data_IF_409851826894
#
_entry.id   IF_409851826894
#
_cell.length_a   1.000
_cell.length_b   1.000
_cell.length_c   1.000
_cell.angle_alpha   90.00
_cell.angle_beta   90.00
_cell.angle_gamma   90.00
#
_symmetry.space_group_name_H-M   'P 1'
#
loop_
_entity.id
_entity.type
_entity.pdbx_description
1 polymer ?
#
# COMPACT_ATOMS: atom_id res chain seq x y z
N UNK A 1 -19.89 4.76 6.76
CA UNK A 1 -19.38 5.96 6.11
C UNK A 1 -18.20 5.77 5.80
N UNK A 2 -18.25 5.27 4.51
CA UNK A 2 -16.93 5.41 3.41
C UNK A 2 -16.52 6.49 3.43
N UNK A 3 -15.09 6.92 4.12
CA UNK A 3 -14.43 8.27 3.70
C UNK A 3 -13.87 7.63 2.19
N UNK A 4 -14.30 8.40 1.31
CA UNK A 4 -13.56 8.41 -0.11
C UNK A 4 -12.38 9.33 -0.03
N UNK A 5 -11.63 8.96 -0.65
CA UNK A 5 -10.00 9.80 0.00
C UNK A 5 -10.11 10.57 -1.07
N UNK A 6 -9.71 11.68 -0.73
CA UNK A 6 -9.76 13.12 -1.28
C UNK A 6 -9.49 12.63 -2.57
N UNK A 7 -9.43 13.15 -4.41
CA UNK A 7 -8.91 12.80 -5.56
C UNK A 7 -7.87 13.28 -5.40
N UNK A 8 -7.28 15.10 -4.74
CA UNK A 8 -6.22 15.66 -4.23
C UNK A 8 -4.91 14.43 -4.38
N UNK A 9 -5.30 13.50 -2.96
CA UNK A 9 -4.62 13.40 -2.23
C UNK A 9 -4.08 11.76 -3.34
N UNK A 10 -4.58 11.31 -3.99
CA UNK A 10 -4.70 10.27 -4.89
C UNK A 10 -3.42 11.07 -5.75
N UNK A 11 -3.84 12.36 -6.61
CA UNK A 11 -2.84 13.08 -7.20
C UNK A 11 -1.83 13.35 -6.76
N UNK A 12 -1.58 13.62 -5.35
CA UNK A 12 -0.31 13.83 -4.79
C UNK A 12 0.24 12.57 -4.60
N UNK A 13 0.19 11.49 -4.39
CA UNK A 13 0.64 9.70 -4.36
C UNK A 13 1.48 9.60 -5.99
N UNK A 14 0.21 10.07 -6.74
CA UNK A 14 1.09 9.84 -7.64
C UNK A 14 1.83 10.68 -8.54
N UNK A 15 1.74 11.74 -7.79
CA UNK A 15 2.96 13.15 -8.01
C UNK A 15 4.14 12.58 -7.44
N UNK A 16 4.41 12.18 -6.48
CA UNK A 16 5.68 11.45 -6.13
C UNK A 16 5.94 9.79 -6.04
N UNK A 17 5.42 9.30 -6.98
CA UNK A 17 5.63 8.27 -8.09
C UNK A 17 5.54 7.02 -7.67
N UNK A 18 4.06 7.25 -6.90
CA UNK A 18 2.91 5.39 -6.97
C UNK A 18 2.38 5.25 -7.54
N UNK A 19 2.26 3.71 -8.66
CA UNK A 19 1.41 3.66 -9.83
C UNK A 19 -0.21 3.75 -9.20
N UNK A 20 -0.94 4.15 -9.36
CA UNK A 20 -2.39 3.28 -9.01
C UNK A 20 -2.86 2.39 -8.71
N UNK A 21 -2.08 0.76 -8.76
CA UNK A 21 -1.83 -0.05 -8.07
C UNK A 21 -1.26 0.09 -6.75
N UNK A 22 -0.01 0.66 -6.88
CA UNK A 22 0.43 1.24 -5.20
C UNK A 22 -0.37 1.83 -4.64
N UNK A 23 -1.47 3.00 -5.21
CA UNK A 23 -2.07 3.64 -4.57
C UNK A 23 -3.50 2.98 -3.91
N UNK A 24 -3.31 1.98 -4.94
CA UNK A 24 -4.91 1.17 -4.30
C UNK A 24 -4.57 0.36 -3.16
N UNK A 25 -3.40 -0.64 -2.94
CA UNK A 25 -2.74 -0.85 -1.77
C UNK A 25 -2.72 -0.36 -0.53
N UNK A 26 -1.85 1.16 -0.79
CA UNK A 26 -1.74 1.66 0.19
C UNK A 26 -2.84 2.50 1.21
N UNK A 27 -3.60 2.97 0.00
CA UNK A 27 -5.50 3.33 0.64
C UNK A 27 -5.77 2.50 1.65
N UNK A 28 -5.97 1.04 0.52
CA UNK A 28 -6.29 -0.09 1.53
C UNK A 28 -6.00 -0.85 2.98
N UNK A 29 -4.83 -0.55 2.88
CA UNK A 29 -3.97 -0.36 4.16
C UNK A 29 -4.34 0.19 5.39
N UNK A 30 -4.66 1.51 4.49
CA UNK A 30 -5.14 2.69 5.77
C UNK A 30 -6.29 2.56 6.17
N UNK A 31 -6.91 2.44 5.23
CA UNK A 31 -8.74 2.14 5.32
C UNK A 31 -9.06 0.98 6.40
N UNK A 32 -8.38 -0.12 5.76
CA UNK A 32 -9.05 -1.45 6.44
C UNK A 32 -8.22 -2.33 7.28
N UNK A 33 -6.56 -1.23 7.53
CA UNK A 33 -5.98 -1.75 8.51
C UNK A 33 -4.55 -2.67 7.71
N UNK A 34 -4.19 -3.69 8.70
CA UNK A 34 -3.02 -4.80 8.00
C UNK A 34 -3.75 -6.05 7.15
N UNK A 35 -3.45 -6.63 6.60
CA UNK A 35 -3.80 -7.56 5.54
C UNK A 35 -2.73 -8.57 4.62
N UNK A 36 -3.35 -9.83 4.91
CA UNK A 36 -2.56 -10.57 4.39
C UNK A 36 -2.14 -10.43 2.38
N UNK A 37 -1.62 -10.57 1.28
CA UNK A 37 -1.58 -10.79 0.01
C UNK A 37 -2.56 -10.95 -0.36
N UNK A 38 -3.59 -11.69 -0.02
CA UNK A 38 -4.49 -12.57 -0.74
C UNK A 38 -5.54 -11.83 -0.51
N UNK A 39 -5.90 -10.95 1.02
CA UNK A 39 -6.85 -10.29 1.70
C UNK A 39 -6.71 -8.48 0.95
N UNK A 40 -5.33 -8.55 0.76
CA UNK A 40 -5.28 -7.30 -0.58
C UNK A 40 -5.13 -7.65 -1.58
N UNK A 41 -5.06 -8.48 -2.70
CA UNK A 41 -5.49 -8.31 -3.52
C UNK A 41 -6.96 -8.36 -3.91
N UNK A 42 -8.09 -9.26 -3.01
CA UNK A 42 -9.59 -9.26 -3.19
C UNK A 42 -10.00 -7.33 -2.31
N UNK A 43 -9.48 -6.60 -1.85
CA UNK A 43 -9.74 -5.87 -1.21
C UNK A 43 -9.14 -4.58 -1.99
N UNK A 44 -8.48 -4.40 -2.73
CA UNK A 44 -8.17 -3.01 -3.79
C UNK A 44 -8.18 -3.26 -4.65
N UNK A 45 -8.80 -4.88 -5.64
CA UNK A 45 -8.50 -4.98 -6.95
C UNK A 45 -7.43 -5.15 -7.69
N UNK A 46 -6.28 -5.17 -6.72
CA UNK A 46 -5.04 -5.74 -7.35
C UNK A 46 -5.34 -6.99 -7.87
N UNK A 47 -4.70 -7.57 -8.97
CA UNK A 47 -4.70 -9.31 -9.74
C UNK A 47 -3.76 -9.86 -8.59
N UNK A 48 -4.40 -10.67 -7.80
CA UNK A 48 -3.51 -11.61 -7.33
C UNK A 48 -1.87 -11.80 -7.84
N UNK A 49 -1.87 -12.46 -9.22
CA UNK A 49 -0.48 -12.54 -10.12
C UNK A 49 0.34 -11.33 -9.50
N UNK A 50 0.18 -10.53 -9.71
CA UNK A 50 1.11 -9.12 -9.48
C UNK A 50 0.86 -8.51 -8.16
N UNK A 51 0.25 -9.21 -6.84
CA UNK A 51 0.24 -8.68 -5.74
C UNK A 51 1.96 -8.43 -5.18
N UNK A 52 2.36 -9.84 -5.39
CA UNK A 52 3.55 -9.89 -4.12
C UNK A 52 4.67 -9.26 -4.84
N UNK A 53 5.13 -8.54 -6.08
CA UNK A 53 6.06 -8.06 -6.84
C UNK A 53 5.37 -7.01 -6.19
N UNK A 54 4.25 -6.18 -6.59
CA UNK A 54 4.03 -4.50 -6.06
C UNK A 54 4.36 -4.28 -4.83
N UNK A 55 3.89 -5.59 -3.66
CA UNK A 55 3.87 -5.28 -2.15
C UNK A 55 5.84 -5.67 -2.01
N UNK A 56 6.72 -6.04 -2.82
CA UNK A 56 7.91 -6.05 -3.08
C UNK A 56 8.58 -5.16 -3.28
N UNK A 57 8.30 -4.50 -4.44
CA UNK A 57 8.33 -2.86 -4.47
C UNK A 57 8.58 -1.71 -2.97
N UNK A 58 6.90 -1.84 -3.00
CA UNK A 58 6.41 -1.14 -2.08
C UNK A 58 7.53 -1.40 -1.03
N UNK A 59 7.69 -1.97 -0.03
CA UNK A 59 8.48 -3.28 0.87
C UNK A 59 10.01 -2.53 1.18
N UNK A 60 10.66 -2.87 -0.29
CA UNK A 60 12.17 -2.71 -0.65
C UNK A 60 12.67 -1.67 -1.17
N UNK A 61 11.65 -0.86 -2.14
CA UNK A 61 12.39 -0.15 -3.15
C UNK A 61 11.61 1.28 -2.48
N UNK A 62 10.23 1.52 -2.69
CA UNK A 62 10.09 2.39 -2.24
C UNK A 62 9.38 3.04 -0.98
N UNK A 63 9.61 1.72 -0.07
CA UNK A 63 9.89 1.93 1.62
C UNK A 63 8.25 2.17 2.15
N UNK A 64 6.98 2.43 1.29
CA UNK A 64 5.45 3.05 1.82
C UNK A 64 5.12 1.30 2.39
N UNK A 65 5.30 0.71 3.00
CA UNK A 65 4.57 -0.27 3.78
C UNK A 65 5.65 -1.14 4.64
N UNK A 66 5.42 -1.76 5.73
CA UNK A 66 5.91 -2.89 6.21
C UNK A 66 5.61 -4.16 5.98
N UNK A 67 6.28 -4.80 6.40
CA UNK A 67 5.95 -6.70 5.97
C UNK A 67 5.84 -7.15 7.74
N UNK A 68 5.40 -7.73 8.26
CA UNK A 68 5.04 -8.01 9.71
C UNK A 68 5.97 -10.02 9.00
N UNK A 69 7.14 -9.98 9.39
CA UNK A 69 7.56 -11.69 9.21
C UNK A 69 7.31 -12.46 9.97
N UNK A 70 6.90 -12.07 11.44
CA UNK A 70 6.58 -13.17 12.23
C UNK A 70 4.79 -14.15 12.00
N UNK A 71 4.41 -12.72 11.56
CA UNK A 71 2.94 -13.00 11.09
C UNK A 71 3.11 -14.50 9.85
N UNK A 72 2.30 -15.54 9.79
CA UNK A 72 2.08 -16.94 8.56
C UNK A 72 0.30 -16.30 8.57
N UNK A 73 -0.06 -16.50 7.32
CA UNK A 73 0.87 -15.30 6.54
C UNK A 73 1.31 -14.36 6.85
N UNK A 74 2.27 -13.63 5.87
CA UNK A 74 2.44 -12.55 6.39
C UNK A 74 1.91 -11.06 6.02
N UNK A 75 1.41 -10.78 6.83
CA UNK A 75 0.47 -9.23 7.00
C UNK A 75 1.57 -7.72 6.35
N UNK A 76 1.06 -7.39 5.82
CA UNK A 76 1.50 -5.66 5.50
C UNK A 76 0.95 -4.74 5.97
N UNK A 77 1.30 -3.64 6.51
CA UNK A 77 1.07 -2.04 6.97
C UNK A 77 1.58 -1.04 6.35
N UNK A 78 0.83 -0.14 6.01
CA UNK A 78 0.72 1.50 5.40
C UNK A 78 1.42 1.77 6.72
N UNK A 79 2.89 2.50 6.08
CA UNK A 79 3.55 3.80 6.69
C UNK A 79 2.60 4.39 6.30
N UNK A 80 2.77 5.23 8.09
CA UNK A 80 2.48 7.11 7.74
C UNK A 80 3.08 7.98 6.62
N UNK A 81 1.93 8.60 6.20
CA UNK A 81 2.22 9.53 5.12
C UNK A 81 3.87 10.28 5.33
N UNK A 82 4.02 10.22 6.63
CA UNK A 82 5.51 11.38 6.63
C UNK A 82 6.38 10.05 7.13
N UNK A 83 6.32 9.55 7.22
CA UNK A 83 7.41 8.43 7.31
C UNK A 83 7.60 7.53 5.51
N UNK A 84 6.90 7.72 4.84
CA UNK A 84 6.68 7.45 3.63
C UNK A 84 7.75 8.52 2.30
N UNK A 85 7.22 9.79 3.10
CA UNK A 85 7.69 10.67 2.19
C UNK A 85 8.95 11.22 2.53
N UNK A 86 9.56 10.92 3.98
CA UNK A 86 11.18 11.18 3.93
C UNK A 86 11.80 10.50 3.34
N UNK A 87 11.83 9.59 2.59
CA UNK A 87 12.63 8.35 2.05
C UNK A 87 12.52 8.63 0.31
N UNK A 88 11.63 9.41 -0.18
CA UNK A 88 11.28 10.03 -1.38
C UNK A 88 12.55 10.95 -1.97
N UNK A 89 13.08 11.27 -0.95
CA UNK A 89 14.30 12.54 -2.15
C UNK A 89 15.76 11.89 -2.14
#
# INVERSE_FOLDING_TARGET
MSKEIPENAKASLRAIGLTDYEISIYITLISKGPMDARELSEASGVPYSRIYNILTQMEKEKMWILKEAESRPSRYFAKSPDEALIIAK
#
